data_IF_154369513863
#
_entry.id   IF_154369513863
#
_cell.length_a   1.000
_cell.length_b   1.000
_cell.length_c   1.000
_cell.angle_alpha   90.00
_cell.angle_beta   90.00
_cell.angle_gamma   90.00
#
_symmetry.space_group_name_H-M   'P 1'
#
loop_
_entity.id
_entity.type
_entity.pdbx_description
1 polymer ?
#
# COMPACT_ATOMS: atom_id res chain seq x y z
N UNK A 1 -38.00 -35.81 75.33
CA UNK A 1 -36.71 -36.20 74.64
C UNK A 1 -35.91 -34.90 74.00
N UNK A 2 -34.65 -35.34 74.77
CA UNK A 2 -33.82 -34.87 74.43
C UNK A 2 -33.50 -33.28 73.60
N UNK A 3 -32.53 -32.40 74.71
CA UNK A 3 -31.42 -31.77 73.87
C UNK A 3 -31.62 -30.53 73.23
N UNK A 4 -31.04 -28.84 73.70
CA UNK A 4 -30.25 -28.16 73.99
C UNK A 4 -30.11 -27.78 72.61
N UNK A 5 -29.05 -26.73 72.20
CA UNK A 5 -28.87 -25.56 73.19
C UNK A 5 -28.68 -24.18 72.40
N UNK A 6 -28.79 -23.18 72.31
CA UNK A 6 -27.81 -21.92 72.23
C UNK A 6 -27.53 -21.47 70.89
N UNK A 7 -27.26 -19.95 70.83
CA UNK A 7 -27.81 -19.04 71.73
C UNK A 7 -27.43 -17.48 70.79
N UNK A 8 -27.80 -16.39 71.15
CA UNK A 8 -27.41 -14.96 70.05
C UNK A 8 -26.13 -14.61 69.41
N UNK A 9 -26.15 -13.82 68.40
CA UNK A 9 -25.41 -12.87 68.21
C UNK A 9 -25.78 -11.93 67.36
N UNK A 10 -25.40 -10.80 68.51
CA UNK A 10 -25.35 -9.19 68.24
C UNK A 10 -25.66 -8.94 66.91
N UNK A 11 -26.24 -8.32 65.96
CA UNK A 11 -26.07 -7.35 64.67
C UNK A 11 -25.32 -5.92 65.55
N UNK A 12 -24.27 -5.74 65.35
CA UNK A 12 -23.73 -4.87 65.27
C UNK A 12 -23.31 -4.12 64.15
N UNK A 13 -24.34 -2.95 63.67
CA UNK A 13 -24.26 -2.45 62.64
C UNK A 13 -22.88 -1.09 62.45
N UNK A 14 -21.87 -1.90 61.37
CA UNK A 14 -21.32 -0.97 60.76
C UNK A 14 -21.54 -0.55 59.64
N UNK A 15 -22.18 0.90 59.57
CA UNK A 15 -22.06 1.11 57.87
C UNK A 15 -20.88 2.05 57.78
N UNK A 16 -20.53 1.12 55.89
CA UNK A 16 -19.49 1.52 55.31
C UNK A 16 -19.57 2.50 54.37
N UNK A 17 -18.81 3.56 54.33
CA UNK A 17 -19.55 4.68 53.37
C UNK A 17 -18.84 3.74 51.98
N UNK A 18 -19.17 3.17 50.89
CA UNK A 18 -18.97 2.88 49.90
C UNK A 18 -18.67 3.98 48.78
N UNK A 19 -17.56 4.82 48.93
CA UNK A 19 -17.19 5.71 47.70
C UNK A 19 -17.32 5.17 46.50
N UNK A 20 -17.80 5.20 45.60
CA UNK A 20 -18.53 5.33 44.44
C UNK A 20 -17.26 5.95 43.62
N UNK A 21 -16.19 5.67 43.51
CA UNK A 21 -15.67 6.38 42.16
C UNK A 21 -15.62 6.23 41.00
N UNK A 22 -16.58 7.27 40.60
CA UNK A 22 -17.05 7.28 39.30
C UNK A 22 -15.34 7.36 38.87
N UNK A 23 -15.09 6.05 38.17
CA UNK A 23 -14.13 6.38 36.29
C UNK A 23 -14.97 6.98 35.36
N UNK A 24 -14.41 8.31 35.54
CA UNK A 24 -14.31 8.77 34.49
C UNK A 24 -13.47 8.12 33.35
N UNK A 25 -14.29 7.37 32.39
CA UNK A 25 -13.55 7.07 30.84
C UNK A 25 -13.11 8.59 30.61
N UNK A 26 -11.64 8.25 30.56
CA UNK A 26 -11.19 9.39 29.77
C UNK A 26 -11.52 9.16 28.73
N UNK A 27 -11.93 10.25 27.15
CA UNK A 27 -11.74 9.78 26.07
C UNK A 27 -10.15 10.33 25.83
N UNK A 28 -9.37 8.84 25.74
CA UNK A 28 -8.05 8.88 25.26
C UNK A 28 -8.00 9.35 24.07
N UNK A 29 -7.36 10.36 24.23
CA UNK A 29 -7.03 11.27 23.06
C UNK A 29 -5.94 10.38 22.62
N UNK A 30 -6.17 10.08 21.38
CA UNK A 30 -5.44 8.77 20.78
C UNK A 30 -4.73 9.98 20.26
N UNK A 31 -3.55 10.11 20.54
CA UNK A 31 -2.30 10.69 19.71
C UNK A 31 -1.37 9.24 19.46
N UNK A 32 -1.22 9.10 18.17
CA UNK A 32 -0.60 8.20 16.79
C UNK A 32 1.10 7.90 17.39
N UNK A 33 1.73 9.20 18.20
CA UNK A 33 2.44 9.29 18.81
C UNK A 33 3.15 8.44 19.75
N UNK A 34 1.88 8.49 20.60
CA UNK A 34 2.43 7.56 22.05
C UNK A 34 1.87 6.25 21.95
N UNK A 35 3.36 5.90 21.53
CA UNK A 35 3.39 4.68 21.61
C UNK A 35 3.25 3.33 23.04
N UNK A 36 3.65 4.32 24.02
CA UNK A 36 4.10 3.92 25.33
C UNK A 36 2.60 2.36 25.72
N UNK A 37 1.15 3.02 25.08
CA UNK A 37 0.17 1.69 24.89
C UNK A 37 0.55 0.04 23.74
N UNK A 38 1.13 0.90 22.72
CA UNK A 38 1.52 -0.44 22.20
C UNK A 38 2.20 -1.45 22.35
N UNK A 39 2.02 -2.94 21.81
CA UNK A 39 2.74 -4.41 22.33
C UNK A 39 4.20 -4.05 21.92
N UNK A 40 4.71 -4.43 22.67
CA UNK A 40 6.63 -4.32 22.60
C UNK A 40 7.10 -5.54 21.96
N UNK A 41 7.85 -5.28 20.56
CA UNK A 41 8.56 -6.33 20.15
C UNK A 41 9.90 -6.43 20.07
N UNK A 42 10.36 -7.77 19.96
CA UNK A 42 11.76 -7.80 20.11
C UNK A 42 12.25 -7.01 18.34
N UNK A 43 13.49 -6.42 18.75
CA UNK A 43 14.45 -6.46 17.23
C UNK A 43 14.36 -7.71 16.41
N UNK A 44 15.35 -8.55 16.99
CA UNK A 44 15.00 -9.77 16.66
C UNK A 44 13.54 -10.34 15.83
N UNK A 45 13.23 -10.53 16.54
CA UNK A 45 11.85 -11.24 16.03
C UNK A 45 11.41 -10.15 14.94
N UNK A 46 11.71 -8.63 14.83
CA UNK A 46 10.77 -8.09 13.71
C UNK A 46 12.04 -8.19 12.60
N UNK A 47 13.05 -8.30 12.38
CA UNK A 47 14.28 -9.09 11.52
C UNK A 47 14.07 -10.06 10.82
N UNK A 48 12.87 -11.00 11.79
CA UNK A 48 12.59 -12.52 10.87
C UNK A 48 11.89 -12.42 10.08
N UNK A 49 10.77 -11.26 10.09
CA UNK A 49 9.32 -11.05 9.53
C UNK A 49 9.86 -10.98 7.98
N UNK A 50 9.05 -11.44 6.82
CA UNK A 50 9.11 -11.11 5.59
C UNK A 50 8.45 -9.57 5.13
N UNK A 51 9.05 -8.57 5.05
CA UNK A 51 8.62 -7.04 4.75
C UNK A 51 8.35 -7.69 3.22
N UNK A 52 6.99 -7.18 2.77
CA UNK A 52 6.30 -6.87 1.66
C UNK A 52 6.92 -5.58 1.10
N UNK A 53 7.47 -5.48 0.31
CA UNK A 53 7.89 -4.11 -0.68
C UNK A 53 6.18 -3.54 -1.22
N UNK A 54 5.85 -2.70 -0.63
CA UNK A 54 4.59 -2.09 -1.15
C UNK A 54 4.56 -0.79 -2.29
N UNK A 55 4.18 -0.39 -3.45
CA UNK A 55 3.80 0.18 -4.37
C UNK A 55 2.74 1.27 -4.15
N UNK A 56 3.36 2.14 -4.03
CA UNK A 56 2.50 3.60 -4.02
C UNK A 56 1.40 3.72 -5.52
N UNK A 57 1.72 2.74 -5.91
CA UNK A 57 0.77 3.23 -7.57
C UNK A 57 -0.32 2.91 -7.30
N UNK A 58 -0.86 1.54 -6.75
CA UNK A 58 -1.67 1.03 -6.44
C UNK A 58 -2.02 0.59 -5.43
N UNK A 59 -3.19 0.21 -4.78
CA UNK A 59 -4.11 -0.81 -3.41
C UNK A 59 -3.72 -2.53 -3.75
N UNK A 60 -2.56 -2.61 -2.24
CA UNK A 60 -2.47 -3.79 -1.90
C UNK A 60 -3.30 -4.73 -1.49
N UNK A 61 -3.74 -5.87 -1.68
CA UNK A 61 -4.67 -6.76 -1.06
C UNK A 61 -4.29 -7.99 -0.55
N UNK A 62 -3.86 -7.87 0.65
CA UNK A 62 -3.72 -9.43 1.78
C UNK A 62 -4.57 -10.23 2.34
N UNK A 63 -4.70 -11.24 1.75
CA UNK A 63 -5.52 -12.21 2.54
C UNK A 63 -4.81 -12.95 4.39
N UNK A 64 -5.75 -12.30 5.24
CA UNK A 64 -5.12 -13.23 6.75
C UNK A 64 -5.42 -14.62 6.74
N UNK A 65 -5.21 -15.64 5.82
CA UNK A 65 -5.97 -16.99 6.60
C UNK A 65 -5.40 -17.83 7.83
N UNK A 66 -4.49 -17.52 8.36
CA UNK A 66 -3.80 -18.08 9.51
C UNK A 66 -2.33 -18.91 8.52
N UNK A 67 -2.53 -19.10 7.26
CA UNK A 67 -1.46 -19.61 6.56
C UNK A 67 -0.38 -18.87 6.39
N UNK A 68 -0.42 -17.63 6.75
CA UNK A 68 0.68 -16.52 6.99
C UNK A 68 1.33 -17.22 8.29
N UNK A 69 2.23 -17.24 8.67
CA UNK A 69 3.26 -17.86 9.27
C UNK A 69 3.03 -17.21 10.91
N UNK A 70 2.23 -17.71 11.81
CA UNK A 70 1.91 -18.09 13.18
C UNK A 70 3.03 -17.40 13.83
N UNK A 71 3.42 -15.70 14.48
CA UNK A 71 4.29 -15.37 14.99
C UNK A 71 3.84 -15.41 16.43
N UNK A 72 4.69 -15.94 17.27
CA UNK A 72 3.79 -16.28 18.46
C UNK A 72 4.84 -15.27 19.92
N UNK A 73 4.38 -14.09 19.86
CA UNK A 73 4.63 -13.20 19.93
C UNK A 73 4.01 -12.17 21.22
N UNK A 74 4.36 -12.44 22.31
CA UNK A 74 3.65 -11.70 23.36
C UNK A 74 2.72 -9.82 23.11
N UNK A 75 1.21 -9.82 23.24
CA UNK A 75 0.47 -8.44 22.83
C UNK A 75 0.00 -8.56 21.57
N UNK A 76 0.40 -10.27 20.73
CA UNK A 76 0.17 -10.12 19.68
C UNK A 76 -0.81 -11.59 19.26
N UNK A 77 -2.11 -11.45 18.32
CA UNK A 77 -2.31 -12.95 17.95
C UNK A 77 -2.80 -12.96 16.57
N UNK A 78 -2.48 -14.09 16.03
CA UNK A 78 -2.88 -14.73 14.12
C UNK A 78 -1.77 -14.43 13.77
N UNK A 79 -2.05 -14.54 12.25
CA UNK A 79 -1.32 -13.89 11.36
C UNK A 79 -1.26 -12.19 11.09
N UNK A 80 0.01 -11.99 10.50
CA UNK A 80 0.42 -10.34 10.90
C UNK A 80 0.32 -10.14 9.08
N UNK A 81 0.40 -8.94 8.77
CA UNK A 81 0.73 -8.49 7.24
C UNK A 81 1.87 -7.76 7.89
N UNK A 82 3.09 -7.07 7.25
CA UNK A 82 4.00 -6.45 7.20
C UNK A 82 4.33 -6.05 5.76
N UNK A 83 4.30 -4.40 5.81
CA UNK A 83 5.11 -3.89 4.31
C UNK A 83 6.11 -3.03 5.04
N UNK A 84 6.73 -3.03 4.17
CA UNK A 84 7.75 -1.43 3.63
C UNK A 84 7.40 -0.71 2.78
N UNK A 85 7.32 0.09 3.21
CA UNK A 85 7.08 1.95 2.26
C UNK A 85 8.75 2.86 1.73
N UNK A 86 8.58 3.32 0.99
CA UNK A 86 9.28 4.48 0.44
C UNK A 86 9.50 5.46 1.56
N UNK A 87 9.87 6.13 1.82
CA UNK A 87 9.74 7.05 3.16
C UNK A 87 10.11 8.13 2.25
N UNK A 88 11.00 7.95 1.16
CA UNK A 88 11.89 9.32 -0.05
C UNK A 88 10.89 10.41 -0.90
N UNK A 89 9.16 10.25 -1.10
CA UNK A 89 8.21 10.67 -1.88
C UNK A 89 7.71 11.54 -0.87
N UNK A 90 8.09 12.12 0.76
CA UNK A 90 7.66 12.98 1.28
C UNK A 90 6.50 12.34 2.29
N UNK A 91 5.26 13.50 2.58
CA UNK A 91 4.01 12.89 3.26
C UNK A 91 2.91 11.60 2.38
N UNK A 92 3.47 10.65 3.34
CA UNK A 92 1.90 9.38 3.10
C UNK A 92 1.03 9.09 3.50
N UNK A 93 0.10 9.44 2.99
CA UNK A 93 -1.37 8.91 3.09
C UNK A 93 -1.84 7.70 3.26
N UNK A 94 -1.70 7.18 4.38
CA UNK A 94 -2.25 5.29 4.35
C UNK A 94 -3.61 5.23 4.26
N UNK A 95 -4.28 4.67 3.51
CA UNK A 95 -5.34 4.28 4.08
C UNK A 95 -5.41 2.51 3.75
N UNK A 96 -5.88 2.13 5.52
CA UNK A 96 -5.77 0.74 5.39
C UNK A 96 -7.14 0.32 6.24
N UNK A 97 -7.81 -0.42 4.95
CA UNK A 97 -9.30 -1.28 5.22
C UNK A 97 -9.27 -2.79 5.97
N UNK A 98 -10.00 -2.87 6.33
CA UNK A 98 -10.00 -4.47 6.03
C UNK A 98 -11.98 -4.51 6.28
N UNK A 99 -12.17 -5.57 5.23
CA UNK A 99 -13.40 -6.14 4.75
C UNK A 99 -14.31 -7.14 5.66
N UNK A 100 -15.34 -6.68 5.81
CA UNK A 100 -16.54 -7.73 6.52
C UNK A 100 -16.74 -8.48 5.57
N UNK A 101 -16.59 -9.92 5.76
CA UNK A 101 -17.32 -11.40 5.31
C UNK A 101 -18.13 -11.91 5.85
N UNK A 102 -18.89 -12.31 6.17
CA UNK A 102 -20.08 -13.11 6.82
C UNK A 102 -20.17 -12.49 8.40
N UNK A 103 -20.46 -11.61 8.13
CA UNK A 103 -20.51 -11.05 9.72
C UNK A 103 -19.02 -10.90 10.53
N UNK A 104 -18.41 -11.52 9.84
CA UNK A 104 -16.52 -11.09 10.59
C UNK A 104 -16.09 -10.15 9.82
N UNK A 105 -14.73 -9.88 10.82
CA UNK A 105 -14.33 -8.88 10.10
C UNK A 105 -12.80 -8.93 10.94
N UNK A 106 -11.56 -8.72 10.30
CA UNK A 106 -10.18 -8.92 10.67
C UNK A 106 -10.07 -7.15 11.45
N UNK A 107 -9.96 -7.23 12.78
CA UNK A 107 -9.59 -5.92 13.58
C UNK A 107 -7.80 -5.19 13.71
N UNK A 108 -7.57 -4.83 12.93
CA UNK A 108 -6.26 -3.88 12.87
C UNK A 108 -6.00 -3.30 14.13
N UNK A 109 -4.70 -3.82 14.00
CA UNK A 109 -4.24 -2.68 15.06
C UNK A 109 -2.43 -2.57 14.07
N UNK A 110 -2.13 -1.07 14.22
CA UNK A 110 -1.13 -1.13 12.97
C UNK A 110 0.02 -0.16 13.89
N UNK A 111 1.31 -0.85 14.27
CA UNK A 111 2.65 -0.49 14.73
C UNK A 111 3.59 0.23 13.21
N UNK A 112 3.81 1.81 13.16
CA UNK A 112 4.70 2.34 12.70
C UNK A 112 6.44 2.17 13.25
N UNK A 113 6.43 1.78 12.22
CA UNK A 113 8.54 1.38 12.64
C UNK A 113 9.24 2.06 12.00
N UNK A 114 10.06 2.95 12.21
CA UNK A 114 11.21 3.51 11.74
C UNK A 114 12.17 2.41 10.36
N UNK A 115 13.28 2.83 9.91
CA UNK A 115 14.50 2.43 9.26
C UNK A 115 15.08 1.30 10.06
N UNK A 116 14.88 1.78 11.35
CA UNK A 116 15.96 1.30 12.43
C UNK A 116 14.86 -0.16 12.95
N UNK A 117 13.86 -0.50 12.79
CA UNK A 117 12.35 -1.30 13.04
C UNK A 117 12.10 -0.66 14.78
N UNK A 118 12.56 0.44 15.45
CA UNK A 118 11.77 0.97 16.23
C UNK A 118 10.22 1.85 16.08
N UNK A 119 9.51 1.90 17.16
CA UNK A 119 8.66 1.87 17.64
C UNK A 119 8.25 3.94 16.76
N UNK A 120 7.75 4.20 15.96
CA UNK A 120 7.44 5.63 15.79
C UNK A 120 5.60 6.05 15.86
N UNK A 121 4.95 5.34 15.47
CA UNK A 121 3.37 5.40 16.05
C UNK A 121 2.80 3.74 16.19
N UNK A 122 1.50 3.96 16.69
CA UNK A 122 0.36 3.08 16.71
C UNK A 122 -0.85 3.37 16.65
N UNK A 123 -1.61 2.86 16.14
CA UNK A 123 -2.98 2.95 15.62
C UNK A 123 -3.51 2.07 15.81
N UNK A 124 -4.26 1.91 17.26
CA UNK A 124 -5.05 0.78 17.96
C UNK A 124 -6.21 0.08 16.89
N UNK A 125 -6.80 -0.73 17.17
CA UNK A 125 -8.04 -1.07 16.50
C UNK A 125 -9.10 -0.48 16.86
N UNK A 126 -9.39 1.00 17.18
CA UNK A 126 -10.53 1.41 17.78
C UNK A 126 -10.20 2.60 16.78
N UNK A 127 -9.24 2.99 16.25
CA UNK A 127 -8.73 3.81 14.80
C UNK A 127 -9.76 3.80 13.59
N UNK A 128 -9.88 2.43 13.75
CA UNK A 128 -10.30 1.88 12.27
C UNK A 128 -12.54 1.91 12.57
N UNK A 129 -12.97 2.80 11.58
CA UNK A 129 -14.44 3.10 11.71
C UNK A 129 -15.43 2.07 10.55
N UNK A 130 -16.49 1.93 11.11
CA UNK A 130 -17.20 1.28 9.95
C UNK A 130 -17.62 2.02 8.80
N UNK A 131 -17.08 1.23 7.64
CA UNK A 131 -17.65 2.66 6.47
C UNK A 131 -18.46 1.27 5.75
N UNK A 132 -19.58 1.91 5.39
CA UNK A 132 -20.83 1.40 4.90
C UNK A 132 -20.40 1.10 2.85
N UNK A 133 -20.61 -0.08 2.76
CA UNK A 133 -20.82 -0.76 1.45
C UNK A 133 -20.96 0.38 0.09
N UNK A 134 -20.02 0.97 -0.63
CA UNK A 134 -20.33 1.86 -1.96
C UNK A 134 -20.34 0.70 -3.17
N UNK A 135 -20.27 1.42 -4.40
CA UNK A 135 -20.53 1.27 -5.41
C UNK A 135 -19.56 0.01 -5.80
N UNK A 136 -18.16 0.22 -5.24
CA UNK A 136 -17.20 -0.39 -5.86
C UNK A 136 -15.95 -1.26 -4.70
N UNK A 137 -16.85 -1.16 -3.14
CA UNK A 137 -16.32 -1.49 -2.01
C UNK A 137 -17.29 -1.87 -0.94
N UNK A 138 -17.17 -3.14 -0.76
CA UNK A 138 -17.57 -3.79 0.53
C UNK A 138 -17.72 -3.03 2.14
N UNK A 139 -18.56 -3.68 2.83
CA UNK A 139 -18.56 -3.01 4.47
C UNK A 139 -17.40 -3.27 4.77
N UNK A 140 -16.48 -2.55 5.09
CA UNK A 140 -15.56 -2.71 5.72
C UNK A 140 -15.37 -1.68 7.08
N UNK A 141 -14.28 -1.94 7.94
CA UNK A 141 -13.42 -1.32 8.88
C UNK A 141 -12.45 -0.33 7.80
N UNK A 142 -11.82 0.99 8.51
CA UNK A 142 -10.93 1.81 7.61
C UNK A 142 -10.69 2.51 8.65
N UNK A 143 -9.31 3.12 8.45
CA UNK A 143 -8.50 4.16 9.04
C UNK A 143 -7.36 4.72 8.06
N UNK A 144 -7.45 6.23 8.33
CA UNK A 144 -6.42 6.75 7.45
C UNK A 144 -5.56 7.33 8.30
N UNK A 145 -3.95 7.12 8.01
CA UNK A 145 -2.96 7.27 8.87
C UNK A 145 -2.41 8.36 7.96
N UNK A 146 -1.88 9.71 8.47
CA UNK A 146 -0.92 10.64 7.45
C UNK A 146 0.66 10.30 8.22
N UNK A 147 1.44 9.84 7.52
CA UNK A 147 2.93 9.69 8.01
C UNK A 147 3.80 10.65 7.58
N UNK A 148 4.73 11.52 8.66
CA UNK A 148 5.90 12.35 7.86
C UNK A 148 7.00 11.81 7.70
N UNK A 149 7.77 11.44 7.17
CA UNK A 149 9.02 10.71 7.16
C UNK A 149 9.90 11.64 7.52
N UNK A 150 11.09 11.63 8.65
CA UNK A 150 11.77 12.06 9.03
C UNK A 150 12.53 12.39 7.74
N UNK A 151 13.07 13.81 7.55
CA UNK A 151 14.55 13.84 6.64
C UNK A 151 15.52 13.00 6.39
N UNK A 152 16.36 12.35 5.04
CA UNK A 152 17.15 11.37 4.96
C UNK A 152 16.57 10.02 5.52
N UNK A 153 15.62 9.54 5.83
CA UNK A 153 14.82 8.10 6.16
C UNK A 153 14.39 7.77 4.60
N UNK A 154 14.47 6.84 4.45
CA UNK A 154 15.08 5.68 3.24
C UNK A 154 13.49 4.96 3.13
N UNK A 155 13.10 4.28 4.55
CA UNK A 155 12.13 3.17 4.54
C UNK A 155 11.31 3.51 5.77
N UNK A 156 9.81 2.96 5.60
CA UNK A 156 9.04 2.84 6.92
C UNK A 156 8.40 1.39 6.87
N UNK A 157 7.97 0.64 7.71
CA UNK A 157 7.70 -0.44 7.99
C UNK A 157 6.35 -0.35 9.00
N UNK A 158 5.14 -0.96 8.66
CA UNK A 158 3.96 -1.07 8.60
C UNK A 158 3.66 -2.17 9.14
N UNK A 159 3.66 -2.74 10.35
CA UNK A 159 2.76 -3.86 10.97
C UNK A 159 1.53 -3.94 11.45
N UNK A 160 0.96 -4.74 10.94
CA UNK A 160 -0.76 -4.66 10.66
C UNK A 160 -0.89 -5.97 11.69
N UNK A 161 -1.44 -6.18 12.77
CA UNK A 161 -2.08 -7.39 13.53
C UNK A 161 -3.25 -7.02 14.09
N UNK A 162 -3.31 -8.77 14.94
CA UNK A 162 -4.79 -8.49 16.10
C UNK A 162 -4.36 -8.88 17.28
N UNK A 163 -4.75 -8.53 18.34
CA UNK A 163 -4.98 -8.88 20.06
C UNK A 163 -5.54 -9.65 20.93
N UNK A 164 -5.66 -10.28 21.32
CA UNK A 164 -6.42 -11.03 21.97
C UNK A 164 -7.74 -9.98 22.36
N UNK A 165 -7.69 -8.92 22.51
CA UNK A 165 -8.96 -8.17 23.21
C UNK A 165 -9.53 -7.75 22.55
N UNK A 166 -8.77 -7.56 20.87
CA UNK A 166 -9.54 -7.01 19.88
C UNK A 166 -10.52 -7.74 19.64
N UNK A 167 -9.95 -9.13 19.84
CA UNK A 167 -10.74 -10.52 19.42
C UNK A 167 -12.65 -10.88 19.69
N UNK A 168 -12.07 -10.21 21.17
CA UNK A 168 -13.61 -10.05 22.07
C UNK A 168 -14.22 -9.17 21.80
N UNK A 169 -13.92 -7.84 21.12
CA UNK A 169 -14.91 -6.82 20.19
C UNK A 169 -15.55 -7.99 18.78
N UNK A 170 -16.67 -6.28 19.26
CA UNK A 170 -17.80 -6.49 17.65
C UNK A 170 -17.58 -5.14 17.34
N UNK A 171 -18.03 -4.97 16.04
CA UNK A 171 -18.45 -4.27 15.58
C UNK A 171 -19.90 -3.97 14.73
N UNK A 172 -20.56 -3.01 15.02
CA UNK A 172 -21.90 -2.76 14.60
C UNK A 172 -21.73 -2.16 13.41
N UNK A 173 -22.62 -2.98 12.21
CA UNK A 173 -22.43 -2.60 10.60
C UNK A 173 -24.01 -1.76 10.31
N UNK A 174 -24.19 -1.14 9.36
CA UNK A 174 -25.35 -0.57 8.93
C UNK A 174 -26.23 -1.86 8.52
N UNK A 175 -27.77 -2.04 9.17
CA UNK A 175 -28.31 -2.90 8.62
C UNK A 175 -28.92 -2.45 6.73
N UNK A 176 -28.76 -3.60 5.86
CA UNK A 176 -28.95 -3.48 4.43
C UNK A 176 -30.59 -2.53 4.39
N UNK A 177 -31.35 -3.27 4.90
CA UNK A 177 -32.82 -1.94 4.33
C UNK A 177 -32.98 -0.60 5.63
N UNK A 178 -32.28 -0.16 6.51
CA UNK A 178 -31.72 1.12 6.89
C UNK A 178 -30.91 1.83 6.10
N UNK A 179 -30.17 1.12 5.17
CA UNK A 179 -28.98 1.77 4.22
C UNK A 179 -30.49 2.07 2.83
N UNK A 180 -30.49 1.00 2.52
CA UNK A 180 -31.76 1.06 1.63
C UNK A 180 -32.60 2.53 2.01
N UNK A 181 -33.84 2.03 3.04
CA UNK A 181 -34.68 3.24 3.42
C UNK A 181 -33.59 4.68 3.43
N UNK A 182 -32.89 4.89 3.64
CA UNK A 182 -32.27 6.23 3.84
C UNK A 182 -31.69 6.52 2.17
N UNK A 183 -31.28 5.62 1.11
CA UNK A 183 -31.26 6.08 0.05
C UNK A 183 -31.95 6.67 -0.96
N UNK A 184 -33.81 6.12 -0.29
CA UNK A 184 -34.94 5.71 -1.39
C UNK A 184 -35.59 6.62 -1.00
N UNK A 185 -35.18 7.73 0.35
CA UNK A 185 -35.98 8.69 1.11
C UNK A 185 -37.36 7.89 1.52
N UNK A 186 -37.33 6.59 1.77
CA UNK A 186 -38.44 6.18 2.75
C UNK A 186 -38.12 6.24 4.49
N UNK A 187 -38.90 6.07 5.07
CA UNK A 187 -39.26 5.82 6.78
C UNK A 187 -38.20 4.69 7.23
N UNK A 188 -36.85 5.08 8.16
CA UNK A 188 -36.13 3.74 8.09
C UNK A 188 -36.85 2.62 9.44
N UNK A 189 -36.69 1.66 8.75
CA UNK A 189 -37.59 0.72 9.91
C UNK A 189 -36.65 0.64 11.26
N UNK A 190 -37.38 0.24 11.97
CA UNK A 190 -36.77 -0.17 13.47
C UNK A 190 -36.61 -1.56 13.64
N UNK A 191 -35.42 -1.84 12.93
CA UNK A 191 -34.84 -3.30 13.08
C UNK A 191 -33.56 -3.03 14.03
N UNK A 192 -32.92 -3.91 14.59
CA UNK A 192 -31.01 -3.99 15.47
C UNK A 192 -30.81 -4.31 14.09
N UNK A 193 -29.04 -3.45 14.10
CA UNK A 193 -28.31 -3.58 13.10
C UNK A 193 -27.99 -5.16 13.43
N UNK A 194 -26.89 -5.57 12.06
CA UNK A 194 -26.12 -6.87 12.28
C UNK A 194 -25.11 -6.58 12.85
N UNK A 195 -23.94 -7.20 13.46
CA UNK A 195 -23.01 -6.94 14.23
C UNK A 195 -21.69 -8.00 13.35
N UNK A 196 -20.85 -7.72 13.04
CA UNK A 196 -19.60 -8.41 12.70
C UNK A 196 -18.84 -8.80 14.25
N UNK A 197 -18.55 -9.92 13.85
CA UNK A 197 -17.37 -10.39 15.00
C UNK A 197 -15.77 -10.17 14.70
N UNK A 198 -14.95 -9.99 15.35
CA UNK A 198 -14.11 -9.82 15.16
C UNK A 198 -13.12 -11.09 14.76
N UNK A 199 -12.33 -11.27 13.81
CA UNK A 199 -11.65 -12.33 13.46
C UNK A 199 -10.07 -12.80 13.20
N UNK A 200 -9.31 -13.63 13.45
CA UNK A 200 -7.82 -13.44 13.34
C UNK A 200 -8.02 -13.86 11.69
N UNK A 201 -8.65 -14.22 11.18
CA UNK A 201 -8.35 -13.66 8.99
C UNK A 201 -9.49 -13.05 9.03
N UNK A 202 -9.04 -11.98 7.74
CA UNK A 202 -9.90 -11.36 6.97
C UNK A 202 -8.69 -10.74 5.84
N UNK A 203 -9.77 -9.88 4.89
CA UNK A 203 -9.36 -9.34 3.58
C UNK A 203 -8.54 -7.90 4.35
N UNK A 204 -7.48 -7.62 3.92
CA UNK A 204 -6.70 -6.52 4.14
C UNK A 204 -6.67 -5.53 2.78
N UNK A 205 -6.77 -4.40 3.11
CA UNK A 205 -6.62 -3.76 0.98
C UNK A 205 -5.92 -2.72 2.18
N UNK A 206 -4.64 -1.82 1.34
CA UNK A 206 -3.91 -1.19 1.58
C UNK A 206 -4.00 0.36 0.91
N UNK A 207 -4.08 1.22 0.75
CA UNK A 207 -3.63 2.12 -0.46
C UNK A 207 -2.58 3.39 0.06
N UNK A 208 -2.04 3.29 -0.29
CA UNK A 208 -0.82 4.39 0.10
C UNK A 208 -0.45 5.51 -1.12
N UNK A 209 -0.75 6.83 -0.92
CA UNK A 209 -0.86 8.34 -1.51
C UNK A 209 0.01 9.06 -1.47
N UNK A 210 0.82 9.87 -1.93
CA UNK A 210 1.79 10.61 -1.50
C UNK A 210 1.27 12.33 -1.99
N UNK A 211 1.83 13.20 -1.48
CA UNK A 211 1.21 13.95 -1.82
C UNK A 211 1.97 14.99 -2.71
N UNK A 212 3.54 14.32 -3.19
CA UNK A 212 4.12 14.74 -4.54
C UNK A 212 3.94 14.70 -5.75
N UNK A 213 3.60 13.97 -5.98
CA UNK A 213 2.27 13.23 -7.26
C UNK A 213 2.13 14.50 -8.18
N UNK A 214 1.90 16.06 -8.28
CA UNK A 214 1.30 16.79 -8.75
C UNK A 214 1.79 17.56 -9.09
N UNK A 215 2.77 17.41 -9.84
CA UNK A 215 3.56 18.53 -10.88
C UNK A 215 3.12 18.05 -11.99
N UNK A 216 1.49 18.74 -12.89
CA UNK A 216 1.70 19.03 -14.26
C UNK A 216 2.41 20.18 -14.89
N UNK A 217 3.78 19.98 -15.63
CA UNK A 217 4.37 20.57 -15.99
C UNK A 217 3.30 21.53 -17.53
N UNK A 218 2.70 22.57 -16.82
CA UNK A 218 1.87 22.88 -18.07
C UNK A 218 2.94 24.44 -18.43
N UNK A 219 3.17 24.17 -19.56
CA UNK A 219 4.00 25.15 -20.48
C UNK A 219 3.91 24.61 -21.98
N UNK A 220 4.49 25.44 -23.53
CA UNK A 220 4.19 25.23 -23.86
C UNK A 220 5.45 24.27 -24.50
N UNK A 221 5.51 22.54 -24.07
CA UNK A 221 6.66 21.93 -24.21
C UNK A 221 6.84 22.15 -26.08
N UNK A 222 6.69 22.25 -26.68
CA UNK A 222 6.84 22.57 -28.43
C UNK A 222 7.45 23.86 -28.71
N UNK A 223 8.38 24.16 -29.19
CA UNK A 223 8.63 25.32 -29.71
C UNK A 223 7.60 25.84 -30.93
N UNK A 224 7.00 26.84 -30.45
CA UNK A 224 5.99 27.57 -31.44
C UNK A 224 6.84 27.75 -33.01
N UNK A 225 7.18 27.75 -33.89
CA UNK A 225 7.19 28.29 -35.18
C UNK A 225 6.49 27.80 -36.19
N UNK A 226 5.45 28.02 -36.60
CA UNK A 226 5.37 28.64 -37.99
C UNK A 226 4.38 27.12 -38.92
N UNK A 227 3.33 27.53 -38.58
CA UNK A 227 2.17 27.13 -40.04
C UNK A 227 3.09 26.67 -41.46
N UNK A 228 2.87 25.92 -42.46
CA UNK A 228 1.84 25.82 -43.71
C UNK A 228 1.32 24.85 -43.85
N UNK A 229 0.48 25.47 -45.01
CA UNK A 229 -1.24 24.51 -45.01
C UNK A 229 -1.29 23.22 -46.15
N UNK A 230 -2.15 22.33 -45.50
CA UNK A 230 -1.85 21.28 -45.67
C UNK A 230 -2.96 21.14 -47.40
N UNK A 231 -2.59 20.99 -48.43
CA UNK A 231 -3.39 21.09 -49.71
C UNK A 231 -4.08 19.51 -49.37
N UNK A 232 -5.07 19.63 -49.75
CA UNK A 232 -5.86 18.75 -50.15
C UNK A 232 -6.10 17.81 -51.83
N UNK A 233 -6.03 17.12 -51.61
CA UNK A 233 -6.17 16.01 -53.29
C UNK A 233 -5.89 14.82 -53.42
N UNK A 234 -6.87 14.00 -53.18
CA UNK A 234 -6.55 12.58 -54.15
C UNK A 234 -5.15 11.99 -54.64
N UNK A 235 -5.42 10.63 -54.45
CA UNK A 235 -6.59 9.54 -54.12
C UNK A 235 -6.25 8.27 -54.01
N UNK A 236 -7.43 7.33 -53.76
CA UNK A 236 -7.37 5.52 -53.36
C UNK A 236 -6.52 4.90 -54.44
N UNK A 237 -6.21 3.78 -54.05
CA UNK A 237 -6.23 2.12 -53.16
C UNK A 237 -5.66 1.40 -52.77
N UNK A 238 -6.32 0.40 -52.29
CA UNK A 238 -5.60 -0.85 -51.19
C UNK A 238 -5.15 -1.59 -51.83
N UNK A 239 -4.28 -2.57 -52.09
CA UNK A 239 -3.88 -4.44 -52.39
C UNK A 239 -3.83 -5.01 -50.80
N UNK A 240 -4.13 -6.49 -50.51
CA UNK A 240 -4.41 -7.73 -49.61
C UNK A 240 -2.58 -7.85 -49.93
N UNK A 241 -2.56 -8.47 -48.48
CA UNK A 241 -2.21 -9.70 -48.15
C UNK A 241 -1.43 -10.75 -46.75
N UNK A 242 -2.44 -11.02 -46.39
CA UNK A 242 -2.15 -12.17 -45.52
C UNK A 242 -1.17 -12.74 -45.66
N UNK A 243 0.25 -13.40 -44.43
CA UNK A 243 0.15 -14.63 -44.24
C UNK A 243 1.08 -15.10 -42.63
N UNK A 244 0.52 -15.84 -41.95
CA UNK A 244 1.28 -16.58 -40.88
C UNK A 244 2.74 -16.21 -40.45
N UNK A 245 2.68 -16.08 -38.85
CA UNK A 245 3.52 -16.32 -38.09
C UNK A 245 3.42 -17.56 -37.38
N UNK A 246 4.87 -18.42 -37.80
CA UNK A 246 4.66 -19.82 -36.34
C UNK A 246 5.58 -19.45 -35.53
N UNK A 247 5.13 -20.24 -34.61
CA UNK A 247 6.10 -20.31 -33.39
C UNK A 247 7.39 -20.58 -33.73
N UNK A 248 8.45 -20.87 -33.35
CA UNK A 248 8.99 -21.87 -32.64
C UNK A 248 9.53 -21.10 -31.22
N UNK A 249 9.81 -21.94 -30.12
CA UNK A 249 10.64 -21.90 -28.81
C UNK A 249 12.11 -21.87 -28.63
N UNK A 250 12.73 -20.92 -28.58
CA UNK A 250 14.40 -21.04 -28.01
C UNK A 250 15.16 -20.03 -27.30
N UNK A 251 14.90 -20.19 -25.79
CA UNK A 251 16.16 -20.05 -25.38
C UNK A 251 16.85 -18.54 -25.33
N UNK A 252 16.84 -17.97 -24.45
CA UNK A 252 17.62 -16.58 -24.27
C UNK A 252 19.55 -16.51 -24.44
N UNK A 253 19.62 -15.47 -25.36
CA UNK A 253 20.92 -14.86 -25.23
C UNK A 253 21.87 -15.47 -26.61
N UNK A 254 21.75 -14.73 -28.22
CA UNK A 254 22.69 -13.90 -27.39
C UNK A 254 22.18 -12.37 -28.73
N UNK A 255 21.22 -11.60 -27.83
CA UNK A 255 20.68 -10.61 -28.65
C UNK A 255 21.71 -9.07 -28.83
N UNK A 256 22.93 -8.84 -27.91
CA UNK A 256 23.89 -7.38 -28.00
C UNK A 256 24.48 -7.67 -28.99
N UNK A 257 24.96 -8.75 -30.14
CA UNK A 257 25.73 -8.36 -31.28
C UNK A 257 25.29 -7.86 -32.56
N UNK A 258 24.12 -8.22 -32.44
CA UNK A 258 23.19 -7.74 -33.55
C UNK A 258 23.00 -6.20 -33.20
N UNK A 259 22.31 -5.86 -32.26
CA UNK A 259 22.83 -4.59 -31.98
C UNK A 259 24.05 -3.84 -32.29
N UNK A 260 25.50 -3.80 -31.99
CA UNK A 260 26.29 -3.48 -31.94
C UNK A 260 27.04 -2.99 -33.36
N UNK A 261 26.52 -4.27 -34.08
CA UNK A 261 26.95 -4.17 -35.82
C UNK A 261 26.45 -3.07 -36.15
N UNK A 262 24.66 -2.49 -35.86
CA UNK A 262 23.73 -1.61 -36.61
C UNK A 262 24.53 -0.50 -35.95
N UNK A 263 25.06 -0.70 -34.93
CA UNK A 263 25.02 0.89 -34.35
C UNK A 263 26.32 1.67 -35.04
N UNK A 264 27.41 0.24 -34.78
CA UNK A 264 28.90 0.64 -35.59
C UNK A 264 28.66 1.58 -37.41
N UNK A 265 28.07 0.40 -37.93
CA UNK A 265 27.58 0.54 -39.55
C UNK A 265 26.68 2.15 -39.55
N UNK A 266 25.58 2.40 -38.42
CA UNK A 266 25.25 3.49 -38.86
C UNK A 266 26.11 4.83 -38.28
N UNK A 267 27.40 4.41 -37.48
CA UNK A 267 28.07 5.60 -37.24
C UNK A 267 28.85 6.35 -38.42
N UNK A 268 28.92 4.85 -38.76
CA UNK A 268 30.00 5.29 -40.17
C UNK A 268 29.35 5.84 -41.56
N UNK A 269 28.06 5.31 -41.39
CA UNK A 269 27.54 6.02 -42.45
C UNK A 269 27.05 7.52 -42.26
N UNK A 270 26.49 7.91 -41.10
CA UNK A 270 26.21 9.31 -40.87
C UNK A 270 27.64 10.23 -41.12
N UNK A 271 28.86 9.57 -40.15
CA UNK A 271 29.94 10.17 -40.70
C UNK A 271 30.87 10.27 -41.60
N UNK A 272 30.27 9.28 -43.04
CA UNK A 272 30.27 8.98 -44.81
C UNK A 272 29.64 10.39 -45.37
N UNK A 273 28.68 10.44 -44.79
CA UNK A 273 27.52 11.93 -44.91
C UNK A 273 27.68 13.55 -44.17
N UNK A 274 29.13 13.22 -43.87
CA UNK A 274 29.14 14.36 -43.11
C UNK A 274 28.21 14.95 -41.71
N UNK A 275 26.82 13.92 -41.36
CA UNK A 275 26.63 14.37 -40.25
C UNK A 275 27.18 14.23 -39.25
N UNK A 276 27.86 14.98 -38.63
CA UNK A 276 28.83 14.38 -36.80
C UNK A 276 28.10 14.53 -35.96
N UNK A 277 26.70 15.36 -35.92
CA UNK A 277 25.79 15.44 -35.08
C UNK A 277 24.94 14.31 -35.14
N UNK A 278 24.35 13.59 -36.20
CA UNK A 278 23.57 12.26 -36.17
C UNK A 278 24.86 11.07 -35.49
N UNK A 279 25.90 10.97 -36.51
CA UNK A 279 26.85 10.09 -36.13
C UNK A 279 27.11 9.84 -34.13
N UNK A 280 27.29 11.64 -33.56
CA UNK A 280 27.17 11.47 -32.14
C UNK A 280 26.50 10.93 -31.50
N UNK A 281 24.65 11.50 -31.76
CA UNK A 281 23.60 11.21 -30.71
C UNK A 281 23.63 9.11 -31.33
N UNK A 282 23.87 8.59 -32.59
CA UNK A 282 24.17 7.12 -32.07
C UNK A 282 25.31 6.49 -31.37
N UNK A 283 26.09 7.33 -31.29
CA UNK A 283 27.26 7.09 -30.00
C UNK A 283 26.95 6.72 -28.96
N UNK A 284 26.16 7.92 -28.70
CA UNK A 284 25.38 8.08 -27.47
C UNK A 284 24.44 7.15 -27.09
N UNK A 285 23.29 6.38 -28.12
CA UNK A 285 22.77 5.57 -27.51
C UNK A 285 23.69 4.37 -27.57
N UNK A 286 24.44 3.91 -28.63
CA UNK A 286 25.28 2.99 -28.63
C UNK A 286 25.85 2.85 -27.23
N UNK A 287 26.23 3.52 -26.67
CA UNK A 287 26.39 3.54 -25.45
C UNK A 287 25.94 3.37 -24.07
N UNK A 288 24.85 4.43 -24.35
CA UNK A 288 23.82 3.69 -23.55
C UNK A 288 22.86 1.79 -23.32
N UNK A 289 23.51 1.36 -24.46
CA UNK A 289 22.89 0.27 -24.17
C UNK A 289 24.22 -0.86 -24.27
N UNK A 290 25.61 0.37 -24.06
CA UNK A 290 26.38 -0.85 -23.33
C UNK A 290 27.35 -1.58 -24.36
N UNK A 291 27.55 -0.93 -25.79
CA UNK A 291 28.64 -1.26 -26.99
C UNK A 291 29.86 -0.52 -26.66
N UNK A 292 30.80 -1.34 -26.20
CA UNK A 292 32.19 -1.08 -26.52
C UNK A 292 33.00 -0.64 -27.28
N UNK A 293 32.51 -0.44 -28.50
CA UNK A 293 33.65 -0.67 -29.64
C UNK A 293 32.78 0.79 -30.48
N UNK A 294 31.68 1.38 -30.21
CA UNK A 294 30.87 1.99 -30.95
C UNK A 294 31.70 3.57 -31.23
N UNK A 295 32.38 4.25 -29.47
CA UNK A 295 33.52 4.96 -29.46
C UNK A 295 34.78 5.07 -30.45
N UNK A 296 35.00 3.52 -30.62
CA UNK A 296 36.56 3.44 -31.60
C UNK A 296 36.24 3.32 -32.91
N UNK A 297 34.61 2.96 -32.81
CA UNK A 297 33.58 3.01 -34.58
C UNK A 297 34.28 4.56 -35.27
N UNK A 298 33.26 4.90 -33.79
CA UNK A 298 33.30 6.80 -34.37
C UNK A 298 34.62 7.71 -34.72
N UNK A 299 35.43 7.40 -33.56
CA UNK A 299 36.93 8.11 -33.73
C UNK A 299 37.52 7.95 -35.33
N UNK A 300 37.90 6.17 -35.36
CA UNK A 300 38.04 6.29 -36.74
C UNK A 300 37.20 6.26 -37.74
N UNK A 301 36.11 6.67 -37.52
CA UNK A 301 35.67 6.81 -39.06
C UNK A 301 35.58 8.56 -39.21
N UNK A 302 35.97 9.51 -38.12
CA UNK A 302 35.90 10.77 -37.71
C UNK A 302 37.62 11.10 -38.82
N UNK A 303 38.73 10.41 -38.43
CA UNK A 303 40.31 9.98 -38.46
C UNK A 303 40.30 9.82 -40.08
N UNK A 304 39.45 9.19 -40.56
CA UNK A 304 39.76 9.04 -42.08
C UNK A 304 38.96 10.21 -43.16
N UNK A 305 38.67 11.28 -42.62
CA UNK A 305 37.96 11.85 -43.27
C UNK A 305 38.81 13.29 -43.49
N UNK A 306 39.89 13.71 -42.74
CA UNK A 306 40.80 14.29 -43.08
C UNK A 306 42.38 13.46 -44.09
#
# INVERSE_FOLDING_TARGET
MKMHKVGSALSLSAMLLAGHSATARAEINLMPQDVSGAPHFSQTSLQSLTWQPMDTSRAQVTVLDGSHSRWNVPGMTGPVAAYSLPATLGELTITLSSEVQNNQVFAPNVLVLDEHLRPAAWFPSRWFTYQQPGVMAADRIEGVMKLTPVPGQQKIYLLVFTTEKDLTQTTTLLDPAKAYARGTGHAVPDIPDPVARHSLSGRLKINVSTSSASSILVGPLFGASRSTPVTVGQTQPAVQAAQTTAAPDTKSQPLVTDTESYFNQSIRQAVAQGNIDKALKLLDEAERLGSPSARKTFISSVKGKE
#
